data_IF_365472422541
#
_entry.id   IF_365472422541
#
_cell.length_a   1.000
_cell.length_b   1.000
_cell.length_c   1.000
_cell.angle_alpha   90.00
_cell.angle_beta   90.00
_cell.angle_gamma   90.00
#
_symmetry.space_group_name_H-M   'P 1'
#
loop_
_entity.id
_entity.type
_entity.pdbx_description
1 polymer ?
#
# COMPACT_ATOMS: atom_id res chain seq x y z
N UNK A 1 50.40 -57.80 -16.35
CA UNK A 1 49.35 -57.21 -16.74
C UNK A 1 48.12 -56.03 -15.88
N UNK A 2 48.40 -54.92 -16.23
CA UNK A 2 47.66 -53.85 -15.48
C UNK A 2 45.98 -53.68 -15.66
N UNK A 3 45.56 -53.44 -14.17
CA UNK A 3 44.85 -52.31 -14.54
C UNK A 3 44.51 -51.83 -13.53
N UNK A 4 44.18 -50.68 -12.69
CA UNK A 4 44.03 -49.79 -12.40
C UNK A 4 43.22 -48.98 -12.84
N UNK A 5 42.13 -48.68 -12.36
CA UNK A 5 41.15 -47.18 -11.83
C UNK A 5 39.68 -46.89 -11.92
N UNK A 6 39.02 -46.14 -11.39
CA UNK A 6 39.56 -45.15 -10.19
C UNK A 6 38.16 -44.75 -9.75
N UNK A 7 37.91 -43.90 -8.55
CA UNK A 7 36.83 -43.05 -7.89
C UNK A 7 36.34 -42.52 -8.70
N UNK A 8 34.84 -42.36 -8.53
CA UNK A 8 34.37 -41.33 -9.72
C UNK A 8 34.33 -40.05 -8.34
N UNK A 9 35.16 -39.20 -8.00
CA UNK A 9 35.10 -38.15 -7.45
C UNK A 9 33.88 -36.95 -7.47
N UNK A 10 33.39 -36.25 -6.97
CA UNK A 10 32.59 -35.36 -6.37
C UNK A 10 32.82 -33.87 -7.84
N UNK A 11 32.28 -33.97 -8.40
CA UNK A 11 32.30 -33.00 -9.58
C UNK A 11 30.96 -32.01 -9.98
N UNK A 12 30.25 -31.80 -9.11
CA UNK A 12 28.96 -31.06 -8.92
C UNK A 12 29.13 -29.64 -8.36
N UNK A 13 30.32 -29.57 -7.13
CA UNK A 13 30.05 -28.86 -6.34
C UNK A 13 30.71 -27.69 -6.42
N UNK A 14 31.59 -27.57 -7.67
CA UNK A 14 32.51 -26.79 -8.44
C UNK A 14 32.29 -25.63 -9.08
N UNK A 15 31.17 -26.41 -10.17
CA UNK A 15 30.27 -25.82 -11.28
C UNK A 15 29.39 -24.80 -10.57
N UNK A 16 29.21 -25.24 -9.21
CA UNK A 16 27.91 -24.19 -8.85
C UNK A 16 28.45 -22.69 -8.39
N UNK A 17 30.18 -22.95 -7.82
CA UNK A 17 31.16 -21.94 -7.10
C UNK A 17 31.16 -21.35 -8.04
N UNK A 18 31.72 -21.45 -9.61
CA UNK A 18 31.57 -20.82 -10.45
C UNK A 18 30.78 -19.89 -11.31
N UNK A 19 29.32 -20.75 -11.12
CA UNK A 19 28.32 -20.18 -11.24
C UNK A 19 27.92 -18.27 -10.42
N UNK A 20 28.29 -19.27 -8.75
CA UNK A 20 28.08 -18.23 -7.58
C UNK A 20 29.21 -16.71 -7.60
N UNK A 21 30.50 -16.89 -8.26
CA UNK A 21 31.22 -15.96 -8.95
C UNK A 21 31.20 -15.50 -10.04
N UNK A 22 30.39 -15.92 -10.99
CA UNK A 22 29.86 -15.25 -12.05
C UNK A 22 28.69 -14.10 -12.01
N UNK A 23 28.15 -14.59 -11.24
CA UNK A 23 26.41 -13.89 -10.41
C UNK A 23 27.16 -12.94 -9.65
N UNK A 24 28.05 -13.22 -8.64
CA UNK A 24 28.50 -12.10 -7.50
C UNK A 24 29.43 -11.17 -8.37
N UNK A 25 29.75 -11.62 -9.13
CA UNK A 25 31.04 -10.72 -9.96
C UNK A 25 30.51 -9.91 -11.23
N UNK A 26 29.35 -9.86 -11.54
CA UNK A 26 28.49 -9.08 -12.67
C UNK A 26 27.38 -8.34 -11.64
N UNK A 27 27.55 -8.64 -10.63
CA UNK A 27 26.39 -7.56 -9.36
C UNK A 27 27.42 -6.50 -8.99
N UNK A 28 27.78 -5.71 -9.54
CA UNK A 28 28.76 -4.52 -9.64
C UNK A 28 28.23 -3.95 -8.07
N UNK A 29 28.48 -4.44 -6.58
CA UNK A 29 28.40 -3.94 -5.57
C UNK A 29 28.62 -2.42 -5.22
N UNK A 30 29.47 -1.74 -5.98
CA UNK A 30 29.33 -0.31 -5.90
C UNK A 30 28.32 0.69 -6.36
N UNK A 31 27.08 0.07 -6.50
CA UNK A 31 25.73 1.05 -6.65
C UNK A 31 24.95 1.32 -5.44
N UNK A 32 25.11 0.11 -4.10
CA UNK A 32 24.34 0.59 -2.70
C UNK A 32 25.15 1.14 -1.73
N UNK A 33 26.21 1.27 -1.60
CA UNK A 33 27.83 1.91 -0.47
C UNK A 33 26.47 2.90 0.38
N UNK A 34 26.03 3.74 -0.30
CA UNK A 34 25.17 5.05 0.21
C UNK A 34 24.02 5.00 1.10
N UNK A 35 23.21 3.68 1.34
CA UNK A 35 21.93 3.50 1.56
C UNK A 35 21.88 3.05 2.75
N UNK A 36 22.62 3.30 4.13
CA UNK A 36 22.66 2.37 4.95
C UNK A 36 23.16 3.90 6.35
N UNK A 37 22.93 4.59 6.68
CA UNK A 37 23.23 5.51 7.59
C UNK A 37 21.39 6.01 8.17
N UNK A 38 21.09 5.25 8.89
CA UNK A 38 20.07 6.69 10.17
C UNK A 38 19.16 5.85 10.45
N UNK A 39 19.18 4.94 11.54
CA UNK A 39 18.11 4.07 12.08
C UNK A 39 19.13 3.66 12.84
N UNK A 40 19.02 4.52 14.14
CA UNK A 40 20.05 4.29 15.24
C UNK A 40 20.34 5.34 16.59
N UNK A 41 19.74 6.10 17.03
CA UNK A 41 20.08 6.71 18.43
C UNK A 41 18.88 6.84 19.31
N UNK A 42 18.64 5.86 19.86
CA UNK A 42 18.29 5.51 21.40
C UNK A 42 17.67 4.72 21.95
N UNK A 43 18.14 3.94 22.63
CA UNK A 43 17.91 3.21 24.06
C UNK A 43 19.30 2.37 24.50
N UNK A 44 19.94 3.55 25.64
CA UNK A 44 20.70 2.93 26.36
C UNK A 44 20.01 2.54 27.19
N UNK A 45 19.94 2.24 29.08
CA UNK A 45 20.79 0.70 29.18
C UNK A 45 19.66 -0.12 30.14
N UNK A 46 20.07 -1.24 30.67
CA UNK A 46 19.41 -1.85 31.55
C UNK A 46 18.36 -2.69 31.37
N UNK A 47 18.68 -4.41 31.28
CA UNK A 47 18.03 -5.48 31.54
C UNK A 47 18.99 -6.86 31.11
N UNK A 48 19.86 -7.28 32.28
CA UNK A 48 20.44 -8.27 31.80
C UNK A 48 19.29 -9.60 32.12
N UNK A 49 18.84 -9.60 32.67
CA UNK A 49 17.54 -11.17 32.76
C UNK A 49 16.26 -10.87 32.46
N UNK A 50 15.87 -10.27 31.97
CA UNK A 50 14.40 -9.97 30.98
C UNK A 50 14.81 -10.50 29.43
N UNK A 51 16.35 -10.63 29.40
CA UNK A 51 16.75 -10.50 27.80
C UNK A 51 16.44 -11.60 26.78
N UNK A 52 16.09 -13.01 27.92
CA UNK A 52 16.16 -14.29 27.08
C UNK A 52 14.49 -14.23 26.69
N UNK A 53 13.44 -13.86 27.40
CA UNK A 53 12.24 -13.95 26.76
C UNK A 53 12.44 -12.88 25.80
N UNK A 54 12.78 -11.42 25.63
CA UNK A 54 12.57 -10.66 24.84
C UNK A 54 13.39 -10.88 23.49
N UNK A 55 14.63 -11.71 24.07
CA UNK A 55 14.99 -12.54 22.60
C UNK A 55 14.32 -13.12 21.70
N UNK A 56 13.85 -14.22 22.41
CA UNK A 56 13.05 -15.28 21.85
C UNK A 56 11.90 -14.88 21.08
N UNK A 57 11.53 -13.38 21.89
CA UNK A 57 9.92 -13.07 21.05
C UNK A 57 10.56 -12.11 20.13
N UNK A 58 11.51 -11.43 19.85
CA UNK A 58 12.46 -11.03 18.84
C UNK A 58 12.57 -11.84 17.89
N UNK A 59 13.11 -12.95 18.16
CA UNK A 59 13.70 -14.12 17.21
C UNK A 59 12.18 -14.74 16.47
N UNK A 60 10.98 -14.45 17.25
CA UNK A 60 10.05 -15.68 16.62
C UNK A 60 9.30 -14.49 15.63
N UNK A 61 9.11 -13.13 16.15
CA UNK A 61 8.92 -12.30 15.45
C UNK A 61 9.54 -12.11 13.68
N UNK A 62 10.68 -12.26 14.06
CA UNK A 62 12.05 -12.35 13.07
C UNK A 62 11.66 -14.03 11.56
N UNK A 63 11.21 -14.56 13.04
CA UNK A 63 10.99 -15.75 11.82
C UNK A 63 9.60 -15.81 11.27
N UNK A 64 8.83 -15.28 11.79
CA UNK A 64 7.25 -14.96 11.22
C UNK A 64 7.34 -14.57 9.58
N UNK A 65 7.76 -13.37 9.63
CA UNK A 65 8.48 -12.03 8.77
C UNK A 65 8.90 -12.71 7.41
N UNK A 66 10.14 -13.81 7.87
CA UNK A 66 10.55 -14.71 6.97
C UNK A 66 9.42 -15.56 5.90
N UNK A 67 8.64 -15.91 7.30
CA UNK A 67 8.07 -16.78 6.70
C UNK A 67 6.50 -15.93 5.66
N UNK A 68 6.41 -15.19 6.06
CA UNK A 68 5.41 -14.46 5.73
C UNK A 68 6.22 -14.14 3.97
N UNK A 69 7.22 -13.63 3.82
CA UNK A 69 7.99 -12.89 3.01
C UNK A 69 8.37 -14.34 2.12
N UNK A 70 9.21 -15.28 2.09
CA UNK A 70 8.88 -16.70 1.73
C UNK A 70 7.38 -16.78 1.39
N UNK A 71 6.10 -16.74 1.70
CA UNK A 71 4.83 -16.92 1.32
C UNK A 71 4.53 -16.00 0.00
N UNK A 72 4.94 -14.53 -0.11
CA UNK A 72 4.67 -13.70 -0.47
C UNK A 72 5.68 -13.80 -2.37
N UNK A 73 6.56 -14.71 -1.99
CA UNK A 73 7.81 -15.09 -3.27
C UNK A 73 7.60 -16.64 -3.48
N UNK A 74 6.61 -17.10 -2.98
CA UNK A 74 6.09 -18.14 -3.51
C UNK A 74 7.35 -19.73 -3.46
N UNK A 75 7.72 -19.38 -2.36
CA UNK A 75 9.73 -20.19 -2.09
C UNK A 75 9.08 -20.75 -0.79
N UNK A 76 9.46 -22.17 -0.59
CA UNK A 76 9.77 -22.77 0.57
C UNK A 76 11.01 -22.81 1.43
N UNK A 77 11.24 -23.35 2.20
CA UNK A 77 12.74 -24.06 3.44
C UNK A 77 13.34 -25.57 2.11
N UNK A 78 12.31 -25.97 1.35
CA UNK A 78 12.69 -26.60 0.57
C UNK A 78 13.55 -25.96 0.05
N UNK A 79 13.65 -25.42 -0.88
CA UNK A 79 13.82 -24.21 -2.33
C UNK A 79 14.89 -23.58 -1.53
N UNK A 80 15.57 -23.32 -0.11
CA UNK A 80 16.78 -23.16 0.06
C UNK A 80 18.33 -23.85 0.54
N UNK A 81 19.01 -23.40 -0.09
CA UNK A 81 20.29 -24.07 -0.44
C UNK A 81 21.26 -23.55 0.11
N UNK A 82 21.11 -22.31 0.52
CA UNK A 82 22.00 -21.48 1.62
C UNK A 82 21.43 -20.40 2.05
N UNK A 83 21.74 -20.16 3.61
CA UNK A 83 21.33 -19.05 4.46
C UNK A 83 22.77 -18.74 5.53
N UNK A 84 23.04 -17.66 5.61
CA UNK A 84 23.73 -17.21 6.15
C UNK A 84 22.76 -15.61 6.68
N UNK A 85 24.18 -14.99 7.42
CA UNK A 85 23.58 -13.43 8.25
C UNK A 85 23.36 -12.74 7.56
N UNK A 86 23.72 -12.63 6.30
CA UNK A 86 23.82 -11.43 5.12
C UNK A 86 22.91 -11.59 4.03
N UNK A 87 22.42 -12.94 3.62
CA UNK A 87 21.73 -13.76 2.45
C UNK A 87 21.03 -14.78 3.10
N UNK A 88 19.96 -15.56 1.89
CA UNK A 88 19.28 -16.27 2.27
C UNK A 88 19.27 -16.39 0.85
N UNK A 89 19.13 -17.74 -0.17
CA UNK A 89 19.38 -18.43 -1.11
C UNK A 89 18.59 -19.62 -1.60
N UNK A 90 17.77 -19.10 -2.35
CA UNK A 90 16.69 -20.07 -2.77
C UNK A 90 17.00 -20.74 -4.46
N UNK A 91 16.38 -21.84 -4.31
CA UNK A 91 16.22 -22.54 -6.03
C UNK A 91 15.24 -23.43 -5.71
N UNK A 92 14.13 -23.20 -6.97
CA UNK A 92 12.78 -23.82 -6.91
C UNK A 92 13.12 -25.12 -7.92
N UNK A 93 12.33 -25.73 -7.63
CA UNK A 93 12.61 -27.28 -9.11
C UNK A 93 12.69 -26.30 -10.78
N UNK A 94 11.61 -25.54 -10.87
CA UNK A 94 11.39 -24.72 -12.43
C UNK A 94 12.69 -24.06 -12.21
N UNK A 95 13.83 -24.25 -12.07
CA UNK A 95 15.28 -23.13 -12.00
C UNK A 95 15.03 -21.72 -11.57
N UNK A 96 13.97 -21.32 -11.01
CA UNK A 96 13.74 -20.07 -10.21
C UNK A 96 14.39 -19.80 -9.40
N UNK A 97 15.22 -18.38 -9.25
CA UNK A 97 16.28 -18.32 -7.79
C UNK A 97 15.90 -16.90 -7.12
N UNK A 98 15.65 -16.79 -6.28
CA UNK A 98 15.52 -16.21 -5.28
C UNK A 98 16.66 -15.93 -3.88
N UNK A 99 16.72 -14.56 -3.96
CA UNK A 99 18.00 -14.20 -2.93
C UNK A 99 17.34 -12.95 -2.07
N UNK A 100 17.55 -13.14 -1.17
CA UNK A 100 16.72 -12.21 0.24
C UNK A 100 18.10 -11.28 0.59
N UNK A 101 18.27 -10.39 0.82
CA UNK A 101 19.59 -9.91 1.68
C UNK A 101 18.71 -9.43 2.80
N UNK A 102 19.74 -9.53 3.85
CA UNK A 102 19.29 -8.80 4.86
C UNK A 102 19.93 -8.00 5.39
N UNK A 103 19.63 -7.02 6.17
CA UNK A 103 20.44 -5.39 6.99
C UNK A 103 21.12 -6.28 8.10
N UNK A 104 21.94 -5.08 8.67
CA UNK A 104 22.56 -5.41 9.85
C UNK A 104 21.83 -6.23 11.16
N UNK A 105 20.76 -6.19 11.36
CA UNK A 105 19.77 -6.53 12.48
C UNK A 105 19.56 -7.83 12.14
N UNK A 106 19.79 -8.35 10.71
CA UNK A 106 18.89 -9.44 10.39
C UNK A 106 17.56 -9.65 9.26
N UNK A 107 17.13 -8.27 9.29
CA UNK A 107 15.53 -7.77 8.84
C UNK A 107 15.92 -7.99 7.11
N UNK A 108 14.82 -8.81 6.03
CA UNK A 108 15.12 -8.49 4.95
C UNK A 108 14.47 -7.21 4.26
N UNK A 109 15.92 -6.64 3.52
CA UNK A 109 15.60 -5.59 3.02
C UNK A 109 15.63 -5.72 1.29
N UNK A 110 16.00 -7.00 0.69
CA UNK A 110 15.94 -6.59 -0.91
C UNK A 110 15.81 -8.26 -1.13
N UNK A 111 15.21 -8.27 -2.18
CA UNK A 111 15.00 -9.76 -2.70
C UNK A 111 14.97 -9.77 -4.53
N UNK A 112 16.26 -10.38 -4.55
CA UNK A 112 16.53 -10.47 -6.71
C UNK A 112 15.65 -11.62 -6.54
N UNK A 113 15.27 -11.44 -8.25
CA UNK A 113 14.27 -12.89 -8.31
C UNK A 113 14.79 -12.90 -9.55
N UNK A 114 15.30 -13.90 -9.79
CA UNK A 114 16.05 -14.46 -11.52
C UNK A 114 14.39 -15.51 -11.71
N UNK A 115 14.02 -15.52 -12.91
CA UNK A 115 13.20 -15.75 -13.94
C UNK A 115 13.23 -16.17 -15.43
N UNK A 116 13.97 -17.19 -15.79
CA UNK A 116 14.74 -17.36 -17.18
C UNK A 116 15.58 -16.47 -17.29
N UNK A 117 15.38 -15.46 -18.33
CA UNK A 117 16.30 -14.23 -18.51
C UNK A 117 16.21 -12.91 -17.90
N UNK A 118 14.85 -13.07 -16.70
CA UNK A 118 14.66 -11.90 -16.40
C UNK A 118 14.85 -11.90 -15.14
N UNK A 119 15.63 -11.27 -14.77
CA UNK A 119 16.84 -10.57 -12.94
C UNK A 119 15.65 -9.22 -12.44
N UNK A 120 15.17 -9.62 -11.20
CA UNK A 120 14.45 -8.13 -11.14
C UNK A 120 15.22 -8.07 -9.70
N UNK A 121 14.93 -6.74 -9.28
CA UNK A 121 15.80 -6.50 -7.63
C UNK A 121 14.55 -6.07 -7.14
N UNK A 122 13.85 -5.94 -5.90
CA UNK A 122 12.86 -5.39 -5.60
C UNK A 122 13.51 -5.11 -3.95
N UNK A 123 12.92 -3.71 -3.41
CA UNK A 123 12.94 -3.58 -1.85
C UNK A 123 12.00 -4.06 -1.21
N UNK A 124 12.15 -4.91 -0.39
CA UNK A 124 11.53 -5.90 0.95
C UNK A 124 11.17 -4.52 1.94
N UNK A 125 9.42 -4.49 2.20
CA UNK A 125 9.29 -3.44 3.22
C UNK A 125 7.94 -4.58 4.03
N UNK A 126 8.02 -3.88 5.82
CA UNK A 126 7.00 -4.68 6.39
C UNK A 126 6.33 -3.45 6.67
N UNK A 127 5.25 -3.91 7.15
CA UNK A 127 4.01 -2.72 7.48
C UNK A 127 2.98 -3.62 8.53
N UNK A 128 3.02 -3.55 9.58
CA UNK A 128 1.96 -4.40 10.55
C UNK A 128 2.44 -5.86 10.62
N UNK A 129 3.76 -5.87 10.42
CA UNK A 129 3.89 -7.43 10.34
C UNK A 129 4.01 -8.27 9.15
N UNK A 130 3.23 -7.39 7.84
CA UNK A 130 2.68 -8.55 6.27
C UNK A 130 4.15 -7.58 5.92
N UNK A 131 4.57 -8.49 4.61
CA UNK A 131 5.72 -7.76 4.11
C UNK A 131 5.32 -7.39 2.23
N UNK A 132 6.07 -6.47 1.61
CA UNK A 132 5.48 -6.03 0.70
C UNK A 132 6.96 -5.66 -0.15
N UNK A 133 6.42 -6.14 -1.40
CA UNK A 133 8.03 -5.79 -2.46
C UNK A 133 7.67 -4.41 -3.47
N UNK A 134 8.64 -3.89 -3.24
CA UNK A 134 8.26 -2.60 -4.41
C UNK A 134 9.81 -2.91 -5.33
N UNK A 135 9.51 -1.52 -6.29
CA UNK A 135 10.67 -1.57 -7.42
C UNK A 135 11.89 -0.81 -6.45
N UNK A 136 12.77 -0.53 -7.03
CA UNK A 136 14.11 0.02 -6.25
C UNK A 136 13.88 1.53 -6.51
N UNK A 137 13.85 2.46 -5.58
CA UNK A 137 13.58 4.19 -5.08
C UNK A 137 14.64 4.38 -4.45
N UNK A 138 14.91 5.86 -4.22
CA UNK A 138 15.12 6.30 -3.62
C UNK A 138 15.25 6.90 -2.11
N UNK A 139 15.13 5.78 -1.14
CA UNK A 139 14.73 6.77 0.61
C UNK A 139 15.57 7.82 1.40
N UNK A 140 16.65 8.08 0.61
CA UNK A 140 17.25 9.13 1.40
C UNK A 140 16.46 9.97 1.28
N UNK A 141 15.72 11.03 0.66
CA UNK A 141 14.89 11.90 0.94
C UNK A 141 13.62 11.97 1.45
N UNK A 142 13.28 10.42 2.30
CA UNK A 142 12.37 10.48 2.49
C UNK A 142 12.29 10.41 3.93
N UNK A 143 11.24 11.25 4.67
CA UNK A 143 11.15 11.46 6.31
C UNK A 143 9.98 11.10 7.06
N UNK A 144 9.90 10.88 8.13
CA UNK A 144 9.19 10.36 9.02
C UNK A 144 8.80 8.91 8.95
N UNK A 145 7.83 8.79 9.90
CA UNK A 145 7.23 7.37 9.96
C UNK A 145 6.17 6.69 8.80
N UNK A 146 6.21 5.91 9.01
CA UNK A 146 5.22 5.13 7.18
C UNK A 146 3.96 5.34 8.35
N UNK A 147 3.08 5.85 7.66
CA UNK A 147 1.58 5.69 8.04
C UNK A 147 0.17 4.43 7.27
N UNK A 148 0.87 4.07 6.23
CA UNK A 148 0.07 3.68 5.20
C UNK A 148 1.30 2.76 4.56
N UNK A 149 0.91 1.38 4.03
CA UNK A 149 1.49 0.89 3.28
C UNK A 149 0.80 -0.47 1.90
N UNK A 150 0.65 -0.40 0.90
CA UNK A 150 0.27 -1.55 0.03
C UNK A 150 0.87 -1.82 -1.19
N UNK A 151 0.44 -3.20 -1.71
CA UNK A 151 1.08 -3.28 -3.24
C UNK A 151 1.78 -2.25 -3.84
N UNK A 152 0.84 -0.91 -4.52
CA UNK A 152 1.20 -0.04 -5.01
C UNK A 152 1.51 1.42 -4.66
N UNK A 153 1.74 1.38 -2.96
CA UNK A 153 2.20 2.87 -2.23
C UNK A 153 2.84 2.43 -0.91
N UNK A 154 3.83 3.20 -0.65
CA UNK A 154 4.04 3.63 0.92
C UNK A 154 3.89 5.60 1.38
N UNK A 155 3.08 5.92 2.04
CA UNK A 155 2.92 6.90 2.90
C UNK A 155 4.01 7.27 4.18
N UNK A 156 4.98 8.24 3.87
CA UNK A 156 5.76 8.30 4.92
C UNK A 156 5.19 9.90 5.47
N UNK A 157 4.79 10.31 6.87
CA UNK A 157 4.47 11.39 7.62
C UNK A 157 5.50 11.24 8.11
N UNK A 158 6.18 13.14 8.22
CA UNK A 158 6.60 13.95 9.31
C UNK A 158 5.68 14.85 9.84
N UNK A 159 6.29 16.05 10.87
CA UNK A 159 5.39 16.82 11.31
C UNK A 159 4.86 17.39 10.43
N UNK A 160 5.61 18.38 9.51
CA UNK A 160 4.84 19.53 8.57
C UNK A 160 4.87 19.09 7.24
N UNK A 161 4.74 17.63 6.65
CA UNK A 161 5.22 16.92 5.30
C UNK A 161 4.53 15.56 5.30
N UNK A 162 4.21 15.44 4.35
CA UNK A 162 3.94 14.08 4.12
C UNK A 162 4.51 13.63 2.66
N UNK A 163 5.14 12.37 2.56
CA UNK A 163 5.65 12.12 1.29
C UNK A 163 4.58 10.98 1.18
N UNK A 164 4.40 10.69 -0.27
CA UNK A 164 3.40 9.64 -1.24
C UNK A 164 4.54 9.01 -1.99
N UNK A 165 4.55 7.98 -1.80
CA UNK A 165 5.53 7.20 -2.91
C UNK A 165 4.97 5.97 -3.57
N UNK A 166 3.90 6.60 -4.99
CA UNK A 166 3.66 5.42 -5.66
C UNK A 166 4.21 4.95 -6.51
N UNK A 167 3.59 3.63 -6.84
CA UNK A 167 4.34 2.62 -7.85
C UNK A 167 3.33 2.03 -8.88
N UNK A 168 3.38 3.07 -10.09
CA UNK A 168 3.14 2.86 -11.52
C UNK A 168 3.98 2.22 -12.45
N UNK A 169 4.13 0.86 -13.27
CA UNK A 169 4.81 0.15 -14.09
C UNK A 169 6.06 0.11 -13.60
N UNK A 170 6.18 -0.63 -12.22
CA UNK A 170 7.66 -0.78 -11.43
C UNK A 170 8.04 0.83 -11.29
N UNK A 171 7.75 2.00 -12.08
CA UNK A 171 8.13 3.01 -11.64
C UNK A 171 8.01 3.98 -10.15
N UNK A 172 8.75 4.32 -9.45
CA UNK A 172 7.83 5.64 -8.18
C UNK A 172 8.05 6.69 -8.82
N UNK A 173 7.07 7.15 -8.43
CA UNK A 173 6.37 8.63 -8.51
C UNK A 173 6.10 9.19 -7.38
N UNK A 174 6.35 10.31 -6.70
CA UNK A 174 6.62 10.92 -5.58
C UNK A 174 5.48 12.25 -5.61
N UNK A 175 4.97 12.21 -4.40
CA UNK A 175 4.18 13.36 -4.30
C UNK A 175 3.98 13.91 -2.93
N UNK A 176 4.64 14.72 -2.77
CA UNK A 176 4.95 15.67 -1.67
C UNK A 176 3.96 16.15 -1.06
N UNK A 177 3.07 16.72 0.38
CA UNK A 177 2.43 17.29 0.68
C UNK A 177 2.21 17.69 2.07
N UNK A 178 2.22 19.16 1.82
CA UNK A 178 2.21 19.92 3.10
C UNK A 178 1.17 19.96 3.61
N UNK A 179 1.56 19.30 5.56
CA UNK A 179 0.68 19.31 6.29
C UNK A 179 0.97 20.59 7.31
N UNK A 180 1.66 21.68 7.36
CA UNK A 180 1.98 22.79 8.19
C UNK A 180 0.56 23.64 8.65
N UNK A 181 -0.44 23.55 8.22
CA UNK A 181 -1.97 24.16 8.78
C UNK A 181 -2.53 23.30 8.96
N UNK A 182 -2.47 21.65 9.56
CA UNK A 182 -3.03 20.55 9.11
C UNK A 182 -2.19 19.86 10.97
N UNK A 183 -1.85 20.39 11.57
CA UNK A 183 -1.37 19.97 12.99
C UNK A 183 -2.19 19.60 13.95
N UNK A 184 -3.36 19.64 13.93
CA UNK A 184 -4.53 20.08 14.99
C UNK A 184 -5.36 18.21 13.94
N UNK A 185 -5.57 18.39 12.92
CA UNK A 185 -5.96 17.04 12.31
C UNK A 185 -5.37 15.97 13.27
N UNK A 186 -7.01 14.60 13.23
CA UNK A 186 -6.95 13.47 14.06
C UNK A 186 -6.18 12.68 12.73
N UNK A 187 -6.00 11.41 13.06
CA UNK A 187 -5.23 10.69 12.42
C UNK A 187 -5.99 10.11 10.87
N UNK A 188 -6.86 10.23 11.43
CA UNK A 188 -8.00 9.44 10.31
C UNK A 188 -8.20 10.75 9.33
N UNK A 189 -8.31 11.88 9.36
CA UNK A 189 -8.76 13.17 8.70
C UNK A 189 -7.12 13.44 7.92
N UNK A 190 -6.43 13.29 8.26
CA UNK A 190 -4.82 13.19 7.85
C UNK A 190 -4.80 12.14 6.77
N UNK A 191 -4.84 10.89 6.71
CA UNK A 191 -5.28 9.91 5.87
C UNK A 191 -6.30 10.63 4.71
N UNK A 192 -7.19 10.62 4.93
CA UNK A 192 -8.48 11.29 4.30
C UNK A 192 -7.52 12.40 3.23
N UNK A 193 -7.07 13.26 3.52
CA UNK A 193 -6.69 14.41 2.96
C UNK A 193 -5.82 13.92 2.52
N UNK A 194 -4.73 12.99 2.73
CA UNK A 194 -3.32 12.71 1.49
C UNK A 194 -4.00 11.55 0.97
N UNK A 195 -4.99 10.81 1.12
CA UNK A 195 -6.06 10.51 -0.02
C UNK A 195 -6.46 11.53 -1.30
N UNK A 196 -7.04 12.19 -0.55
CA UNK A 196 -7.95 13.36 -1.52
C UNK A 196 -6.59 14.00 -2.69
N UNK A 197 -5.60 14.29 -2.04
CA UNK A 197 -4.11 14.79 -2.79
C UNK A 197 -3.67 13.75 -3.44
N UNK A 198 -3.50 12.66 -3.19
CA UNK A 198 -3.23 11.43 -4.04
C UNK A 198 -4.05 11.28 -5.33
N UNK A 199 -5.81 11.23 -5.30
CA UNK A 199 -6.19 11.22 -6.23
C UNK A 199 -6.60 12.16 -6.88
N UNK A 200 -6.17 13.62 -6.83
CA UNK A 200 -5.90 14.71 -7.52
C UNK A 200 -4.51 14.70 -8.32
N UNK A 201 -3.54 14.05 -7.90
CA UNK A 201 -2.45 13.85 -8.37
C UNK A 201 -2.36 13.27 -9.23
N UNK A 202 -3.16 11.94 -9.32
CA UNK A 202 -3.22 10.33 -10.27
C UNK A 202 -4.03 11.31 -11.84
N UNK A 203 -5.21 12.08 -11.12
CA UNK A 203 -6.17 12.22 -11.99
C UNK A 203 -6.91 14.12 -12.44
N UNK A 204 -4.91 13.86 -13.33
CA UNK A 204 -5.44 15.21 -14.32
C UNK A 204 -6.86 16.23 -14.47
N UNK A 205 -7.41 15.35 -14.92
CA UNK A 205 -8.51 15.66 -15.55
C UNK A 205 -9.55 16.71 -14.47
N UNK A 206 -9.42 15.59 -13.24
CA UNK A 206 -10.24 16.28 -11.61
C UNK A 206 -9.76 16.60 -11.57
N UNK A 207 -8.18 17.15 -11.38
CA UNK A 207 -7.60 18.36 -10.51
C UNK A 207 -8.13 19.59 -11.13
N UNK A 208 -8.02 19.44 -12.63
CA UNK A 208 -7.95 20.50 -13.39
C UNK A 208 -9.79 21.17 -12.95
N UNK A 209 -10.15 20.47 -13.34
CA UNK A 209 -12.16 20.66 -12.96
C UNK A 209 -12.10 20.92 -11.41
N UNK A 210 -11.36 20.74 -10.44
CA UNK A 210 -12.20 21.24 -9.37
C UNK A 210 -10.90 22.33 -8.57
N UNK A 211 -9.30 22.25 -8.70
CA UNK A 211 -8.60 23.23 -8.44
C UNK A 211 -8.70 24.37 -9.36
N UNK A 212 -8.77 24.37 -10.91
CA UNK A 212 -8.42 25.33 -11.59
C UNK A 212 -9.82 25.99 -11.66
N UNK A 213 -10.82 24.49 -12.63
CA UNK A 213 -11.82 25.68 -13.15
C UNK A 213 -13.06 26.47 -11.67
N UNK A 214 -13.33 24.95 -11.33
CA UNK A 214 -14.01 25.62 -10.09
C UNK A 214 -13.87 25.74 -9.11
N UNK A 215 -12.00 25.93 -8.69
CA UNK A 215 -11.35 27.34 -7.98
C UNK A 215 -11.77 26.77 -6.38
N UNK A 216 -12.27 24.66 -6.05
CA UNK A 216 -12.40 24.20 -4.74
C UNK A 216 -11.38 24.25 -4.47
N UNK A 217 -11.34 24.71 -3.08
CA UNK A 217 -10.05 24.26 -2.09
C UNK A 217 -9.87 22.89 -1.68
N UNK A 218 -8.77 22.19 -1.68
CA UNK A 218 -8.42 20.88 -1.33
C UNK A 218 -9.26 20.40 -0.18
N UNK A 219 -9.09 21.26 0.87
CA UNK A 219 -9.56 21.21 1.95
C UNK A 219 -11.37 21.30 2.02
N UNK A 220 -12.15 21.42 1.45
CA UNK A 220 -13.24 21.80 1.14
C UNK A 220 -13.93 20.38 0.24
N UNK A 221 -12.81 19.55 -0.24
CA UNK A 221 -13.04 18.45 -0.89
C UNK A 221 -13.20 17.42 0.61
N UNK A 222 -14.46 16.67 0.51
CA UNK A 222 -14.92 15.70 1.42
C UNK A 222 -14.22 13.95 0.77
N UNK A 223 -14.99 14.16 -0.32
CA UNK A 223 -14.14 12.49 -0.41
C UNK A 223 -14.09 12.65 -1.78
N UNK A 224 -13.53 11.70 -2.30
CA UNK A 224 -12.92 11.42 -3.73
C UNK A 224 -13.26 10.18 -3.81
N UNK A 225 -14.04 9.25 -4.72
CA UNK A 225 -14.40 8.03 -4.94
C UNK A 225 -14.26 7.68 -6.57
N UNK A 226 -14.38 6.12 -6.67
CA UNK A 226 -14.11 6.17 -8.58
C UNK A 226 -15.56 6.72 -9.22
N UNK A 227 -16.50 6.13 -8.68
CA UNK A 227 -18.34 6.73 -8.98
C UNK A 227 -18.66 7.91 -8.67
N UNK A 228 -18.00 8.58 -7.63
CA UNK A 228 -18.62 9.98 -7.09
C UNK A 228 -18.23 11.12 -6.16
N UNK A 229 -17.82 12.21 -6.59
CA UNK A 229 -16.95 12.88 -5.51
C UNK A 229 -18.02 13.95 -4.71
N UNK A 230 -17.74 14.52 -3.34
CA UNK A 230 -18.50 15.26 -2.89
C UNK A 230 -17.62 16.26 -1.48
N UNK A 231 -17.64 18.02 -2.31
CA UNK A 231 -17.08 18.92 -1.91
C UNK A 231 -17.96 19.98 -1.11
N UNK A 232 -17.37 20.53 -0.05
CA UNK A 232 -18.51 22.09 0.36
C UNK A 232 -17.92 23.20 -0.64
N UNK A 233 -19.97 23.61 -0.76
CA UNK A 233 -19.25 24.57 -1.19
C UNK A 233 -19.31 25.97 -0.15
N UNK A 234 -19.19 27.46 -1.34
CA UNK A 234 -18.91 28.41 -0.18
C UNK A 234 -20.44 28.53 0.99
N UNK A 235 -21.58 28.23 0.18
CA UNK A 235 -23.24 28.65 0.82
C UNK A 235 -23.46 27.30 1.65
N UNK A 236 -22.06 26.54 2.81
CA UNK A 236 -22.62 25.45 3.51
C UNK A 236 -23.36 24.40 2.76
N UNK A 237 -23.38 24.49 1.63
CA UNK A 237 -24.50 22.89 0.51
C UNK A 237 -23.23 22.31 0.19
N UNK A 238 -23.27 20.78 -0.22
CA UNK A 238 -22.64 20.05 -0.53
C UNK A 238 -23.06 19.72 -1.94
N UNK A 239 -21.56 20.05 -3.02
CA UNK A 239 -22.01 19.28 -4.43
C UNK A 239 -21.15 17.98 -3.77
N UNK A 240 -22.35 16.94 -4.80
CA UNK A 240 -22.21 16.20 -5.33
C UNK A 240 -21.96 15.81 -7.13
N UNK A 241 -20.92 15.11 -7.25
CA UNK A 241 -20.69 15.19 -8.86
C UNK A 241 -20.61 13.21 -8.68
N UNK A 242 -21.31 12.48 -9.92
CA UNK A 242 -21.46 11.59 -9.78
C UNK A 242 -20.78 11.15 -11.47
N UNK A 243 -19.94 10.48 -11.38
CA UNK A 243 -18.98 9.74 -12.66
C UNK A 243 -19.30 8.61 -13.08
N UNK A 244 -19.61 7.91 -14.56
CA UNK A 244 -19.11 6.96 -14.82
C UNK A 244 -18.46 6.23 -14.69
N UNK A 245 -18.58 5.20 -15.15
CA UNK A 245 -17.00 3.91 -15.24
C UNK A 245 -15.95 4.57 -16.20
N UNK A 246 -16.40 5.54 -17.02
CA UNK A 246 -15.30 6.18 -17.52
C UNK A 246 -14.83 7.62 -17.34
N UNK A 247 -14.97 7.90 -16.14
CA UNK A 247 -14.81 8.59 -15.14
C UNK A 247 -15.26 10.09 -15.81
N UNK A 248 -16.63 10.38 -16.64
CA UNK A 248 -16.67 11.10 -17.08
C UNK A 248 -18.15 11.88 -16.06
N UNK A 249 -18.15 13.29 -16.11
CA UNK A 249 -19.30 13.57 -15.04
C UNK A 249 -20.58 13.56 -15.83
N UNK A 250 -21.57 12.96 -15.00
CA UNK A 250 -22.78 12.54 -15.64
C UNK A 250 -23.96 13.50 -15.58
N UNK A 251 -23.64 13.59 -14.13
CA UNK A 251 -24.78 14.32 -13.12
C UNK A 251 -24.30 14.69 -11.80
N UNK A 252 -24.44 16.07 -11.32
CA UNK A 252 -24.38 16.98 -9.96
C UNK A 252 -25.47 17.42 -9.51
N UNK A 253 -25.37 17.15 -8.52
CA UNK A 253 -26.39 18.21 -7.56
C UNK A 253 -26.00 18.72 -6.31
N UNK A 254 -26.81 19.65 -5.74
CA UNK A 254 -26.40 19.94 -4.43
C UNK A 254 -26.43 19.48 -2.69
N UNK A 255 -26.86 19.26 -1.62
CA UNK A 255 -27.45 18.74 -0.83
C UNK A 255 -27.03 19.39 0.14
N UNK A 256 -28.06 20.06 1.16
CA UNK A 256 -28.32 20.95 2.61
C UNK A 256 -27.40 20.13 3.82
N UNK A 257 -27.75 19.18 3.81
CA UNK A 257 -26.97 17.71 4.37
C UNK A 257 -26.76 16.50 4.00
N UNK A 258 -25.66 16.07 3.65
CA UNK A 258 -25.07 14.72 3.92
C UNK A 258 -26.26 13.53 4.40
N UNK A 259 -26.06 12.66 3.98
CA UNK A 259 -26.45 11.52 4.81
C UNK A 259 -25.54 10.39 5.73
N UNK A 260 -26.21 10.45 6.94
CA UNK A 260 -25.43 9.64 7.91
C UNK A 260 -24.98 7.79 7.24
N UNK A 261 -24.06 8.05 6.30
CA UNK A 261 -23.53 6.38 6.11
C UNK A 261 -22.11 6.14 6.05
N UNK A 262 -22.10 4.68 5.62
CA UNK A 262 -20.46 4.52 5.75
C UNK A 262 -20.18 5.06 4.48
N UNK A 263 -19.01 4.83 3.88
CA UNK A 263 -18.35 5.17 2.58
C UNK A 263 -18.51 3.97 1.89
N UNK A 264 -18.80 3.02 2.21
CA UNK A 264 -19.54 1.94 0.76
C UNK A 264 -20.87 1.89 0.48
N UNK A 265 -21.57 2.27 1.46
CA UNK A 265 -23.08 2.45 1.26
C UNK A 265 -23.36 3.66 0.67
N UNK A 266 -22.43 4.71 0.68
CA UNK A 266 -22.49 6.09 0.17
C UNK A 266 -22.09 5.53 -1.69
N UNK A 267 -20.87 5.08 -1.75
CA UNK A 267 -20.66 4.56 -2.78
C UNK A 267 -21.79 3.54 -3.64
N UNK A 268 -22.75 2.76 -2.93
CA UNK A 268 -24.08 2.57 -3.17
C UNK A 268 -25.25 3.63 -3.83
N UNK A 269 -24.99 4.29 -2.94
CA UNK A 269 -26.01 5.44 -2.74
C UNK A 269 -26.12 6.26 -4.29
N UNK A 270 -24.58 6.40 -4.83
CA UNK A 270 -23.97 7.83 -5.35
C UNK A 270 -23.86 6.78 -7.11
N UNK A 271 -24.46 5.92 -6.73
CA UNK A 271 -24.14 5.39 -8.46
C UNK A 271 -25.40 5.70 -9.42
N UNK A 272 -25.48 5.61 -10.67
CA UNK A 272 -25.99 6.35 -11.85
C UNK A 272 -27.64 5.81 -11.27
N UNK A 273 -28.00 4.65 -11.37
CA UNK A 273 -29.12 3.90 -11.50
C UNK A 273 -29.60 4.10 -10.25
N UNK A 274 -29.07 4.15 -9.02
CA UNK A 274 -29.90 4.74 -7.53
C UNK A 274 -30.03 6.01 -7.55
N UNK A 275 -29.10 6.90 -8.15
CA UNK A 275 -29.51 8.38 -8.28
C UNK A 275 -30.50 8.91 -8.84
N UNK A 276 -30.72 8.33 -10.09
CA UNK A 276 -31.86 8.15 -11.69
C UNK A 276 -33.30 7.95 -10.75
N UNK A 277 -33.08 6.84 -9.98
CA UNK A 277 -34.38 5.91 -9.07
C UNK A 277 -34.62 6.95 -7.85
N UNK A 278 -33.84 7.83 -6.68
CA UNK A 278 -33.83 8.40 -6.09
C UNK A 278 -34.97 9.85 -6.51
N UNK A 279 -34.23 10.41 -7.54
CA UNK A 279 -34.68 11.41 -7.92
C UNK A 279 -36.08 11.30 -8.74
N UNK A 280 -36.28 10.33 -9.50
CA UNK A 280 -37.60 10.08 -10.22
C UNK A 280 -38.80 9.59 -8.98
N UNK A 281 -38.10 8.85 -7.89
CA UNK A 281 -39.44 9.25 -7.06
C UNK A 281 -39.51 10.19 -5.51
N UNK A 282 -38.79 11.00 -5.91
CA UNK A 282 -38.53 12.29 -5.49
C UNK A 282 -38.31 12.25 -3.75
N UNK A 283 -37.24 11.45 -3.22
CA UNK A 283 -36.77 10.97 -1.95
C UNK A 283 -35.76 11.83 -2.23
N UNK A 284 -35.52 12.11 -0.44
CA UNK A 284 -34.52 13.05 0.03
C UNK A 284 -33.35 12.06 0.01
N UNK A 285 -31.94 12.02 -0.59
CA UNK A 285 -30.73 11.52 -0.13
C UNK A 285 -30.62 12.10 1.25
N UNK A 286 -30.54 12.90 1.98
CA UNK A 286 -30.74 13.09 3.14
C UNK A 286 -31.10 11.91 4.04
N UNK A 287 -31.93 11.51 3.81
CA UNK A 287 -32.82 10.47 4.89
C UNK A 287 -32.79 8.94 4.45
N UNK A 288 -31.61 8.68 3.97
CA UNK A 288 -31.03 7.28 3.75
C UNK A 288 -30.43 6.75 4.92
N UNK A 289 -30.58 5.74 5.04
CA UNK A 289 -30.13 5.45 6.65
C UNK A 289 -29.33 3.76 6.17
N UNK A 290 -28.46 3.11 7.08
CA UNK A 290 -27.35 2.17 6.76
C UNK A 290 -28.57 1.25 7.82
N UNK A 291 -28.53 0.17 7.69
CA UNK A 291 -29.00 -1.22 8.21
C UNK A 291 -28.55 -2.40 8.14
N UNK A 292 -28.11 -3.02 8.36
CA UNK A 292 -27.36 -4.40 8.38
C UNK A 292 -26.90 -4.86 6.85
N UNK A 293 -25.88 -4.03 6.39
CA UNK A 293 -25.87 -3.84 4.82
C UNK A 293 -26.42 -4.10 3.60
N UNK A 294 -27.34 -2.52 4.70
CA UNK A 294 -28.30 -1.85 3.19
C UNK A 294 -28.56 -0.68 3.48
N UNK A 295 -28.88 -0.13 2.41
CA UNK A 295 -29.06 1.32 2.54
C UNK A 295 -30.64 1.08 2.05
N UNK A 296 -31.29 1.70 3.08
CA UNK A 296 -32.96 1.97 2.93
C UNK A 296 -33.14 3.67 3.32
N UNK A 297 -34.49 3.19 2.74
CA UNK A 297 -35.51 4.57 2.76
C UNK A 297 -36.53 4.60 3.32
N UNK A 298 -37.18 5.33 4.16
CA UNK A 298 -38.38 4.88 5.16
C UNK A 298 -39.52 5.76 5.06
N UNK A 299 -40.55 5.89 4.59
CA UNK A 299 -41.30 6.51 4.33
C UNK A 299 -42.53 6.81 5.45
N UNK A 300 -43.37 7.64 6.07
CA UNK A 300 -44.69 7.74 6.27
C UNK A 300 -45.81 7.37 5.51
N UNK A 301 -46.37 6.30 5.68
CA UNK A 301 -48.04 5.84 4.80
C UNK A 301 -48.36 5.77 5.64
N UNK A 302 -49.41 6.91 5.62
CA UNK A 302 -50.22 7.36 6.73
C UNK A 302 -50.17 6.75 8.37
N UNK A 303 -50.56 6.09 9.19
CA UNK A 303 -49.69 5.81 10.76
C UNK A 303 -48.86 5.28 10.55
N UNK A 304 -48.03 4.52 9.66
CA UNK A 304 -46.76 3.42 9.24
C UNK A 304 -45.81 3.86 8.85
N UNK A 305 -45.21 3.10 9.45
CA UNK A 305 -43.79 3.91 8.68
C UNK A 305 -43.20 2.35 7.73
N UNK A 306 -42.78 2.31 6.71
CA UNK A 306 -42.46 1.55 5.75
C UNK A 306 -41.44 1.83 4.87
N UNK A 307 -40.25 0.38 4.74
CA UNK A 307 -39.32 0.54 3.83
C UNK A 307 -39.85 0.56 2.22
N UNK A 308 -39.57 1.90 1.82
CA UNK A 308 -40.09 1.68 0.13
C UNK A 308 -38.71 1.61 -0.91
N UNK A 309 -37.45 1.76 -0.21
CA UNK A 309 -36.31 1.22 -0.90
C UNK A 309 -35.57 0.68 -0.08
N UNK A 310 -35.21 -0.51 0.06
CA UNK A 310 -33.81 -1.32 0.56
C UNK A 310 -33.20 -1.98 -0.59
N UNK A 311 -31.23 -1.29 -0.80
CA UNK A 311 -30.02 -2.10 -1.85
C UNK A 311 -28.97 -2.75 -0.58
N UNK A 312 -28.85 -3.55 -1.23
CA UNK A 312 -27.61 -3.88 -0.49
C UNK A 312 -26.12 -3.76 -0.87
N UNK A 313 -25.39 -2.95 -0.21
CA UNK A 313 -23.62 -2.73 -0.29
C UNK A 313 -22.80 -3.92 0.18
#
# INVERSE_FOLDING_TARGET
>A
MNNKKEAINTTSSENVKGLFEIIASKISVDKGKGMLTNLGENIKDNIQEKSKQAMDFIQSLKKDKIRSLENLLDITKKDLKRADKKTSFYTTEIGRVVIIDKDIWGEPCTATIKEGSKVVIKVVKFFKGRPFLYPMFDEKPLKGEIIFMDENEIWYRDVDEATLVLFKNNEPDFLNVKLKDKMNFSNTQIIKHLHNCKMLHLEKRLNNLLLVERQVKIEDIITIRRGHLIYKNKDNEFSILIFDALKNLRDEFSLKRLPILSEEAMDVLFTEDIVTYVRTKEYSFANFRESDGYIEYWENVGSKRICVMRCRF
#
